data_IF_615051381271
#
_entry.id   IF_615051381271
#
_cell.length_a   1.000
_cell.length_b   1.000
_cell.length_c   1.000
_cell.angle_alpha   90.00
_cell.angle_beta   90.00
_cell.angle_gamma   90.00
#
_symmetry.space_group_name_H-M   'P 1'
#
loop_
_entity.id
_entity.type
_entity.pdbx_description
1 polymer ?
#
# COMPACT_ATOMS: atom_id res chain seq x y z
N UNK A 1 30.06 -59.68 -65.54
CA UNK A 1 29.94 -58.34 -65.99
C UNK A 1 29.12 -57.35 -64.85
N UNK A 2 29.59 -57.35 -63.62
CA UNK A 2 29.28 -56.78 -62.56
C UNK A 2 28.78 -55.33 -62.05
N UNK A 3 27.29 -55.14 -61.83
CA UNK A 3 26.73 -53.63 -61.57
C UNK A 3 27.04 -53.66 -60.53
N UNK A 4 28.13 -52.74 -59.90
CA UNK A 4 28.10 -52.17 -58.52
C UNK A 4 27.12 -50.88 -58.08
N UNK A 5 26.18 -51.68 -57.28
CA UNK A 5 25.11 -50.45 -56.79
C UNK A 5 25.92 -49.86 -55.65
N UNK A 6 26.13 -48.21 -55.82
CA UNK A 6 25.92 -46.96 -54.65
C UNK A 6 24.81 -47.08 -53.55
N UNK A 7 24.93 -47.32 -52.29
CA UNK A 7 24.16 -47.28 -51.46
C UNK A 7 24.54 -45.69 -51.08
N UNK A 8 23.78 -44.86 -51.20
CA UNK A 8 24.01 -43.20 -50.73
C UNK A 8 23.11 -43.37 -49.44
N UNK A 9 23.86 -43.00 -48.23
CA UNK A 9 23.31 -43.25 -46.94
C UNK A 9 23.13 -41.46 -46.67
N UNK A 10 21.70 -41.38 -47.06
CA UNK A 10 21.32 -39.63 -46.18
C UNK A 10 21.59 -39.94 -44.21
N UNK A 11 21.93 -39.46 -43.92
CA UNK A 11 22.33 -39.07 -42.62
C UNK A 11 21.29 -37.86 -42.46
N UNK A 12 20.14 -37.77 -42.26
CA UNK A 12 18.82 -37.01 -41.54
C UNK A 12 19.33 -36.61 -40.22
N UNK A 13 20.23 -35.48 -39.81
CA UNK A 13 20.47 -35.10 -38.75
C UNK A 13 18.95 -34.26 -38.30
N UNK A 14 18.69 -34.89 -37.37
CA UNK A 14 17.44 -34.44 -36.11
C UNK A 14 18.00 -33.20 -35.46
N UNK A 15 18.09 -31.82 -35.75
CA UNK A 15 18.37 -31.25 -34.65
C UNK A 15 17.48 -30.86 -33.43
N UNK A 16 17.33 -31.36 -33.10
CA UNK A 16 16.54 -31.07 -31.62
C UNK A 16 16.63 -29.74 -31.25
N UNK A 17 16.53 -28.72 -31.84
CA UNK A 17 16.09 -27.47 -30.74
C UNK A 17 15.47 -27.57 -29.73
N UNK A 18 16.45 -27.71 -28.50
CA UNK A 18 15.75 -27.83 -26.92
C UNK A 18 15.71 -26.31 -26.87
N UNK A 19 14.68 -25.35 -27.40
CA UNK A 19 14.23 -24.14 -26.92
C UNK A 19 14.48 -24.18 -25.44
N UNK A 20 15.25 -23.76 -24.66
CA UNK A 20 14.98 -23.67 -23.29
C UNK A 20 14.25 -22.71 -23.37
N UNK A 21 13.37 -22.67 -23.02
CA UNK A 21 12.01 -21.63 -22.42
C UNK A 21 13.12 -21.00 -20.90
N UNK A 22 13.63 -19.97 -20.98
CA UNK A 22 14.06 -19.37 -19.61
C UNK A 22 12.87 -19.28 -18.80
N UNK A 23 12.72 -19.91 -18.32
CA UNK A 23 11.61 -19.81 -16.88
C UNK A 23 11.51 -18.15 -16.23
N UNK A 24 10.77 -17.57 -16.77
CA UNK A 24 11.24 -15.91 -16.50
C UNK A 24 11.28 -15.99 -15.17
N UNK A 25 12.04 -15.24 -14.24
CA UNK A 25 12.86 -15.34 -13.18
C UNK A 25 11.66 -14.77 -12.04
N UNK A 26 11.15 -14.91 -11.40
CA UNK A 26 9.66 -14.15 -10.60
C UNK A 26 10.26 -13.16 -9.58
N UNK A 27 9.36 -12.02 -10.09
CA UNK A 27 10.22 -10.85 -9.45
C UNK A 27 10.47 -10.83 -7.66
N UNK A 28 11.05 -10.01 -7.49
CA UNK A 28 11.02 -9.68 -5.72
C UNK A 28 9.36 -8.79 -6.00
N UNK A 29 8.84 -8.78 -4.62
CA UNK A 29 7.89 -7.81 -4.45
C UNK A 29 8.28 -6.72 -3.00
N UNK A 30 8.14 -5.43 -3.13
CA UNK A 30 8.64 -4.74 -2.28
C UNK A 30 7.78 -3.51 -1.58
N UNK A 31 6.29 -3.94 -0.69
CA UNK A 31 5.69 -3.24 -0.51
C UNK A 31 6.07 -2.05 0.32
N UNK A 32 6.17 -0.86 0.53
CA UNK A 32 6.51 0.02 1.54
C UNK A 32 4.90 1.37 1.41
N UNK A 33 5.16 0.67 2.96
CA UNK A 33 3.63 1.46 3.72
C UNK A 33 3.82 2.58 4.42
N UNK A 34 3.38 3.69 4.60
CA UNK A 34 3.34 4.55 5.31
C UNK A 34 1.88 4.94 6.22
N UNK A 35 2.01 5.61 7.25
CA UNK A 35 1.15 5.43 8.39
C UNK A 35 0.68 6.99 8.29
N UNK A 36 -0.96 7.21 8.32
CA UNK A 36 -1.36 8.61 7.79
C UNK A 36 -0.32 9.72 6.93
N UNK A 37 0.17 9.03 6.14
CA UNK A 37 0.76 10.16 4.96
C UNK A 37 0.39 11.06 4.20
N UNK A 38 -0.03 12.18 4.20
CA UNK A 38 -0.97 12.76 3.29
C UNK A 38 -0.38 12.91 1.83
N UNK A 39 -1.08 13.55 0.82
CA UNK A 39 -1.10 13.02 -0.46
C UNK A 39 -0.31 14.49 -1.02
N UNK A 40 0.12 15.51 -0.21
CA UNK A 40 1.19 16.17 -1.09
C UNK A 40 2.43 16.31 -0.20
N UNK A 41 2.55 15.15 0.82
CA UNK A 41 3.47 15.52 1.85
C UNK A 41 4.89 14.91 1.05
N UNK A 42 4.99 14.46 -0.23
CA UNK A 42 6.52 14.34 -1.23
C UNK A 42 6.36 15.21 -1.82
N UNK A 43 7.80 15.40 -2.40
CA UNK A 43 8.06 16.51 -3.49
C UNK A 43 7.79 15.93 -4.59
N UNK A 44 7.69 15.34 -5.10
CA UNK A 44 7.29 14.98 -6.37
C UNK A 44 5.56 14.71 -6.72
N UNK A 45 4.82 14.67 -5.47
CA UNK A 45 3.72 15.39 -5.52
C UNK A 45 3.16 16.83 -4.90
N UNK A 46 4.40 17.41 -5.32
CA UNK A 46 3.96 18.95 -4.95
C UNK A 46 4.79 19.64 -3.78
N UNK A 47 4.71 19.29 -2.97
CA UNK A 47 5.76 19.55 -1.61
C UNK A 47 7.16 20.52 -1.91
N UNK A 48 6.74 21.54 -1.38
CA UNK A 48 8.00 22.86 -1.99
C UNK A 48 9.42 22.85 -0.74
N UNK A 49 8.70 21.98 0.65
CA UNK A 49 9.46 22.34 1.99
C UNK A 49 10.30 20.40 1.95
N UNK A 50 9.36 19.68 1.67
CA UNK A 50 10.25 18.44 1.80
C UNK A 50 10.86 17.44 0.92
N UNK A 51 12.24 17.08 0.85
CA UNK A 51 12.95 16.51 0.26
C UNK A 51 13.19 15.05 0.19
N UNK A 52 11.95 14.19 -0.53
CA UNK A 52 12.56 12.86 -1.32
C UNK A 52 12.90 12.49 -2.10
N UNK A 53 14.07 12.44 -2.72
CA UNK A 53 14.95 12.62 -3.68
C UNK A 53 15.09 10.95 -4.13
N UNK A 54 15.38 10.31 -3.20
CA UNK A 54 14.92 8.59 -3.33
C UNK A 54 13.41 8.56 -3.82
N UNK A 55 12.21 8.85 -3.95
CA UNK A 55 11.08 8.67 -4.17
C UNK A 55 10.66 9.12 -5.08
N UNK A 56 11.19 10.26 -4.94
CA UNK A 56 11.55 11.42 -6.80
C UNK A 56 12.18 10.69 -7.62
N UNK A 57 12.95 9.92 -7.34
CA UNK A 57 13.95 9.03 -8.48
C UNK A 57 13.30 7.94 -8.62
N UNK A 58 12.51 6.55 -7.71
CA UNK A 58 11.19 5.85 -8.42
C UNK A 58 10.14 6.45 -9.20
N UNK A 59 9.34 7.32 -9.10
CA UNK A 59 8.60 7.91 -9.49
C UNK A 59 8.74 8.21 -11.38
N UNK A 60 10.10 9.09 -11.28
CA UNK A 60 10.60 8.93 -12.78
C UNK A 60 11.35 7.98 -13.67
N UNK A 61 11.70 6.81 -12.99
CA UNK A 61 12.14 5.58 -12.94
C UNK A 61 11.02 4.62 -13.80
N UNK A 62 9.68 5.10 -12.71
CA UNK A 62 8.03 4.00 -12.77
C UNK A 62 7.15 5.16 -13.13
N UNK A 63 6.16 4.64 -12.77
CA UNK A 63 4.74 5.45 -12.46
C UNK A 63 4.31 6.30 -11.09
N UNK A 64 3.74 7.06 -11.78
CA UNK A 64 2.93 7.65 -10.25
C UNK A 64 1.76 8.30 -10.59
N UNK A 65 0.91 7.35 -9.89
CA UNK A 65 -0.54 7.77 -9.83
C UNK A 65 -1.17 8.99 -9.22
N UNK A 66 -1.88 10.07 -9.89
CA UNK A 66 -2.26 11.10 -8.85
C UNK A 66 -3.91 10.70 -8.50
N UNK A 67 -4.60 9.28 -8.88
CA UNK A 67 -5.40 9.07 -8.40
C UNK A 67 -5.61 7.49 -8.07
N UNK A 68 -4.82 7.39 -7.03
CA UNK A 68 -4.73 6.29 -6.01
C UNK A 68 -5.62 6.67 -4.98
N UNK A 69 -6.31 5.73 -4.47
CA UNK A 69 -7.33 5.59 -3.35
C UNK A 69 -7.33 4.31 -2.83
N UNK A 70 -7.65 4.67 -1.31
CA UNK A 70 -7.75 3.60 -0.30
C UNK A 70 -9.16 3.34 -0.37
N UNK A 71 -9.34 2.12 0.25
CA UNK A 71 -11.10 1.82 0.35
C UNK A 71 -11.61 1.90 1.28
N UNK A 72 -10.75 2.49 2.66
CA UNK A 72 -11.08 3.01 3.54
C UNK A 72 -10.01 3.72 4.25
N UNK A 73 -10.55 4.78 4.59
CA UNK A 73 -10.17 6.42 5.58
C UNK A 73 -9.35 6.01 6.43
N UNK A 74 -9.08 4.46 7.33
CA UNK A 74 -8.74 4.25 8.38
C UNK A 74 -7.69 3.33 8.10
N UNK A 75 -6.72 2.82 9.33
CA UNK A 75 -5.19 2.35 9.18
C UNK A 75 -5.88 0.58 9.11
N UNK A 76 -6.35 -0.30 9.81
CA UNK A 76 -6.77 -1.70 9.89
C UNK A 76 -7.57 -2.23 8.62
N UNK A 77 -8.56 -1.22 8.44
CA UNK A 77 -9.14 -1.81 7.33
C UNK A 77 -9.12 -1.66 5.76
N UNK A 78 -7.78 -0.49 5.92
CA UNK A 78 -7.57 0.01 4.60
C UNK A 78 -5.95 -1.01 4.11
N UNK A 79 -5.04 -1.52 5.83
CA UNK A 79 -4.31 -2.65 5.41
C UNK A 79 -4.81 -3.29 5.14
N UNK A 80 -6.11 -4.34 5.75
CA UNK A 80 -6.65 -5.34 5.80
C UNK A 80 -7.32 -5.44 3.46
N UNK A 81 -7.94 -4.36 3.62
CA UNK A 81 -7.81 -4.31 1.95
C UNK A 81 -6.98 -4.14 0.80
N UNK A 82 -5.60 -3.80 1.67
CA UNK A 82 -4.28 -4.00 0.34
C UNK A 82 -3.78 -5.40 0.30
N UNK A 83 -3.86 -6.51 1.70
CA UNK A 83 -3.34 -7.23 1.54
C UNK A 83 -4.32 -8.25 1.13
N UNK A 84 -5.53 -8.05 0.92
CA UNK A 84 -6.55 -9.43 0.77
C UNK A 84 -6.80 -9.08 -0.68
N UNK A 85 -6.69 -7.90 -1.11
CA UNK A 85 -7.56 -7.62 -2.38
C UNK A 85 -8.80 -7.34 -1.96
N UNK A 86 -9.95 -7.36 -1.29
CA UNK A 86 -11.00 -7.07 -0.75
C UNK A 86 -11.71 -5.89 0.29
N UNK A 87 -12.59 -5.62 -0.12
CA UNK A 87 -13.21 -4.86 0.90
C UNK A 87 -13.41 -4.96 2.42
N UNK A 88 -13.15 -3.79 2.91
CA UNK A 88 -12.96 -4.29 4.39
C UNK A 88 -13.36 -5.14 5.23
N UNK A 89 -15.13 -4.49 5.33
CA UNK A 89 -16.77 -5.11 5.19
C UNK A 89 -16.48 -6.53 4.81
N UNK A 90 -15.92 -7.15 4.08
CA UNK A 90 -16.11 -8.84 3.86
C UNK A 90 -14.83 -9.12 4.94
N UNK A 91 -13.94 -8.64 5.06
CA UNK A 91 -12.37 -8.92 6.28
C UNK A 91 -13.73 -8.41 7.41
N UNK A 92 -14.53 -7.89 7.94
CA UNK A 92 -15.12 -8.11 9.14
C UNK A 92 -14.37 -6.89 10.25
N UNK A 93 -13.08 -6.14 9.34
CA UNK A 93 -12.12 -4.86 9.59
C UNK A 93 -12.96 -3.86 9.02
N UNK A 94 -13.41 -3.32 9.93
CA UNK A 94 -14.66 -2.25 9.34
C UNK A 94 -13.87 -0.91 10.77
N UNK A 95 -13.12 -0.90 11.59
CA UNK A 95 -12.62 0.02 12.00
C UNK A 95 -11.10 -0.72 12.77
N UNK A 96 -10.21 0.72 13.15
CA UNK A 96 -8.55 0.24 13.67
C UNK A 96 -9.01 -0.25 15.11
N UNK A 97 -7.94 -1.36 15.15
CA UNK A 97 -8.38 -2.85 16.50
C UNK A 97 -6.86 -2.32 17.31
N UNK A 98 -7.95 -2.13 18.57
CA UNK A 98 -6.43 -2.14 19.70
C UNK A 98 -6.11 -2.98 20.03
N UNK A 99 -5.36 -3.67 21.24
CA UNK A 99 -5.24 -4.44 21.83
C UNK A 99 -6.11 -5.55 22.50
N UNK A 100 -6.37 -6.62 22.12
CA UNK A 100 -7.39 -7.89 22.24
C UNK A 100 -8.55 -7.90 21.60
N UNK A 101 -8.99 -6.33 20.93
CA UNK A 101 -10.12 -6.56 20.47
C UNK A 101 -10.16 -6.77 18.95
N UNK A 102 -11.82 -7.36 18.62
CA UNK A 102 -12.61 -7.69 17.52
C UNK A 102 -13.58 -6.83 16.96
N UNK A 103 -13.42 -7.08 15.87
CA UNK A 103 -13.01 -8.67 14.99
C UNK A 103 -11.86 -7.99 14.84
N UNK A 104 -10.79 -9.44 14.50
CA UNK A 104 -9.35 -9.75 13.34
C UNK A 104 -9.20 -9.60 12.09
N UNK A 105 -8.33 -10.04 11.33
CA UNK A 105 -8.12 -10.38 10.37
C UNK A 105 -8.38 -11.76 10.38
N UNK A 106 -9.52 -12.29 9.76
CA UNK A 106 -9.94 -14.08 9.40
C UNK A 106 -8.81 -14.80 8.82
N UNK A 107 -9.00 -15.72 9.38
CA UNK A 107 -8.29 -16.96 8.60
C UNK A 107 -8.52 -17.35 7.35
N UNK A 108 -9.71 -16.95 7.02
CA UNK A 108 -10.38 -17.28 5.75
C UNK A 108 -9.87 -16.50 4.58
N UNK A 109 -9.54 -15.04 4.90
CA UNK A 109 -8.93 -14.32 3.70
C UNK A 109 -7.45 -14.94 3.17
N UNK A 110 -7.17 -15.04 2.37
CA UNK A 110 -5.75 -15.04 1.43
C UNK A 110 -5.21 -13.53 1.51
N UNK A 111 -4.09 -13.75 2.52
CA UNK A 111 -3.11 -12.12 1.87
C UNK A 111 -2.10 -12.42 0.84
N UNK A 112 -1.35 -11.32 0.23
CA UNK A 112 -0.39 -11.66 -0.70
C UNK A 112 0.80 -12.34 -0.25
N UNK A 113 1.14 -12.45 0.92
CA UNK A 113 2.10 -13.33 1.60
C UNK A 113 1.39 -14.93 1.54
N UNK A 114 0.50 -15.05 1.66
CA UNK A 114 -0.10 -16.58 1.68
C UNK A 114 -0.03 -16.93 -0.15
N UNK A 115 -0.75 -16.23 -0.60
CA UNK A 115 -0.92 -16.30 -2.13
C UNK A 115 0.63 -16.30 -2.75
N UNK A 116 1.82 -15.88 -2.73
CA UNK A 116 3.25 -15.51 -3.10
C UNK A 116 3.74 -16.93 -2.32
N UNK A 117 3.70 -16.96 -0.80
CA UNK A 117 4.59 -18.48 -0.72
C UNK A 117 4.37 -20.19 -1.73
N UNK A 118 3.06 -20.46 -1.36
CA UNK A 118 2.76 -21.74 -2.83
C UNK A 118 4.03 -21.72 -4.07
N UNK A 119 4.42 -20.25 -4.57
CA UNK A 119 4.90 -19.33 -5.57
C UNK A 119 6.42 -19.63 -4.94
N UNK A 120 6.73 -20.25 -3.75
CA UNK A 120 7.91 -20.12 -4.09
C UNK A 120 8.89 -19.01 -2.90
N UNK A 121 7.93 -17.83 -2.86
CA UNK A 121 8.70 -17.02 -2.18
C UNK A 121 8.79 -16.77 -0.84
N UNK A 122 9.85 -16.24 -0.10
CA UNK A 122 10.12 -15.70 1.49
C UNK A 122 9.33 -14.83 1.24
N UNK A 123 8.72 -14.64 2.67
CA UNK A 123 7.99 -13.46 2.86
C UNK A 123 8.15 -13.09 4.39
N UNK A 124 8.26 -11.76 4.35
CA UNK A 124 8.01 -10.54 5.69
C UNK A 124 7.35 -9.67 5.96
N UNK A 125 6.84 -9.53 7.13
CA UNK A 125 6.03 -8.38 6.94
C UNK A 125 7.08 -7.75 8.73
N UNK A 126 7.59 -6.18 8.14
CA UNK A 126 8.22 -5.35 9.16
C UNK A 126 7.36 -4.53 9.03
N UNK A 127 7.17 -3.72 10.24
CA UNK A 127 6.58 -2.62 11.25
C UNK A 127 5.44 -2.48 11.95
N UNK A 128 4.15 -2.09 11.41
CA UNK A 128 2.93 -1.69 11.79
C UNK A 128 2.29 -3.20 11.42
N UNK A 129 1.67 -4.01 12.04
CA UNK A 129 0.74 -4.63 11.54
C UNK A 129 -0.74 -4.17 11.20
N UNK A 130 -1.20 -3.86 12.35
CA UNK A 130 -2.52 -3.78 13.28
C UNK A 130 -4.02 -4.18 12.08
N UNK A 131 -3.80 -5.67 12.29
CA UNK A 131 -5.01 -6.20 11.78
C UNK A 131 -5.15 -7.80 12.45
N UNK A 132 -5.33 -7.45 14.14
CA UNK A 132 -5.20 -8.37 15.27
C UNK A 132 -3.63 -8.70 15.58
N UNK A 133 -4.08 -9.49 17.05
CA UNK A 133 -2.55 -9.73 17.95
C UNK A 133 -2.98 -10.71 18.56
N UNK A 134 -3.82 -12.01 17.86
CA UNK A 134 -4.28 -12.91 18.67
C UNK A 134 -4.56 -14.21 17.33
N UNK A 135 -4.57 -15.51 17.85
CA UNK A 135 -4.99 -16.31 17.00
C UNK A 135 -4.30 -16.64 15.79
N UNK A 136 -5.37 -16.82 14.97
CA UNK A 136 -4.68 -16.66 13.47
C UNK A 136 -4.63 -15.30 13.00
N UNK A 137 -4.87 -14.78 13.57
CA UNK A 137 -4.85 -12.61 12.78
C UNK A 137 -3.27 -12.77 13.12
N UNK A 138 -2.25 -13.27 13.87
CA UNK A 138 -0.92 -12.98 13.80
C UNK A 138 -0.58 -12.83 12.53
N UNK A 139 0.70 -12.27 12.28
CA UNK A 139 1.27 -11.99 10.48
C UNK A 139 1.79 -13.33 10.23
N UNK A 140 2.31 -14.29 10.91
CA UNK A 140 3.04 -15.30 11.25
C UNK A 140 1.99 -16.31 10.51
N UNK A 141 0.69 -16.26 11.16
CA UNK A 141 -0.29 -17.34 10.38
C UNK A 141 -1.31 -16.65 9.35
N UNK A 142 -0.88 -15.72 8.86
CA UNK A 142 -1.03 -14.52 8.02
C UNK A 142 -0.34 -14.98 6.75
N UNK A 143 0.71 -15.87 6.37
CA UNK A 143 1.64 -16.24 5.23
C UNK A 143 2.80 -15.81 5.69
N UNK A 144 3.17 -15.00 6.59
CA UNK A 144 4.43 -13.96 7.05
C UNK A 144 5.48 -15.14 7.47
N UNK A 145 6.68 -15.79 6.68
CA UNK A 145 7.93 -16.69 7.48
C UNK A 145 8.60 -15.44 8.36
N UNK A 146 8.78 -14.32 8.11
CA UNK A 146 9.48 -13.38 9.20
C UNK A 146 8.49 -12.17 9.40
N UNK A 147 7.86 -12.22 10.60
CA UNK A 147 7.57 -10.75 11.41
C UNK A 147 8.54 -10.21 12.26
N UNK A 148 8.23 -8.80 11.79
CA UNK A 148 9.61 -8.46 13.09
C UNK A 148 9.06 -6.51 12.73
N UNK A 149 8.25 -6.40 14.54
CA UNK A 149 7.53 -4.86 14.53
C UNK A 149 6.35 -4.83 15.58
N UNK A 150 5.38 -3.55 15.63
CA UNK A 150 4.29 -4.02 16.43
C UNK A 150 3.19 -4.30 15.64
N UNK A 151 2.45 -5.37 16.60
CA UNK A 151 1.20 -5.73 16.22
C UNK A 151 -0.09 -4.55 15.95
N UNK A 152 0.61 -3.29 16.49
CA UNK A 152 -0.30 -1.83 16.74
C UNK A 152 0.33 -0.69 16.12
N UNK A 153 -0.76 0.61 16.31
CA UNK A 153 0.66 1.42 16.30
C UNK A 153 1.43 2.24 17.40
N UNK A 154 2.34 2.97 17.45
CA UNK A 154 3.16 3.22 18.20
C UNK A 154 2.26 4.39 19.42
N UNK A 155 0.94 5.04 19.39
CA UNK A 155 1.00 5.62 20.06
C UNK A 155 -0.24 5.09 21.06
N UNK A 156 -0.57 3.70 21.11
CA UNK A 156 -1.41 2.47 21.73
C UNK A 156 -0.50 2.67 23.45
N UNK A 157 -0.45 4.54 24.14
CA UNK A 157 0.39 4.39 25.07
C UNK A 157 -0.28 5.74 25.89
N UNK A 158 -0.29 5.92 27.01
CA UNK A 158 -0.86 7.01 27.42
C UNK A 158 0.49 8.51 27.16
N UNK A 159 -0.22 9.16 26.78
CA UNK A 159 -1.26 9.73 26.84
C UNK A 159 -2.08 10.05 25.71
N UNK A 160 -1.72 9.26 24.92
CA UNK A 160 -2.38 9.28 23.30
C UNK A 160 -3.41 8.24 23.50
N UNK A 161 -3.60 6.85 23.86
CA UNK A 161 -4.35 5.70 23.70
C UNK A 161 -4.25 5.66 25.39
N UNK A 162 -5.57 5.70 26.18
CA UNK A 162 -5.32 4.59 26.98
C UNK A 162 -5.28 3.43 27.22
N UNK A 163 -4.54 2.46 28.00
CA UNK A 163 -4.23 1.01 27.60
C UNK A 163 -3.51 0.35 28.85
N UNK A 164 -3.72 -0.68 29.08
CA UNK A 164 -2.39 -0.93 30.05
C UNK A 164 -1.46 -2.50 29.33
N UNK A 165 -2.04 -2.10 27.63
CA UNK A 165 -0.83 -2.86 26.90
C UNK A 165 0.33 -2.02 26.45
N UNK A 166 1.25 -2.96 27.68
CA UNK A 166 2.68 -2.48 26.99
C UNK A 166 3.15 -2.39 25.22
N UNK A 167 3.59 -1.75 24.83
CA UNK A 167 3.76 -1.73 23.57
C UNK A 167 5.23 -2.30 23.33
N UNK A 168 5.15 -3.20 22.36
CA UNK A 168 6.71 -4.47 21.98
C UNK A 168 6.79 -4.28 20.53
N UNK A 169 8.27 -4.53 20.55
CA UNK A 169 8.43 -4.82 18.86
C UNK A 169 8.65 -6.46 19.08
N UNK A 170 7.58 -7.22 18.58
CA UNK A 170 7.99 -8.91 18.47
C UNK A 170 8.95 -9.11 16.71
N UNK A 171 9.75 -10.16 17.56
CA UNK A 171 10.58 -10.97 16.26
C UNK A 171 9.39 -12.36 16.54
N UNK A 172 8.76 -12.59 15.41
CA UNK A 172 7.46 -13.62 15.07
C UNK A 172 6.49 -13.63 16.25
N UNK A 173 6.22 -14.23 17.19
CA UNK A 173 5.14 -14.44 18.26
C UNK A 173 6.12 -14.17 19.83
N UNK A 174 7.09 -13.76 19.31
CA UNK A 174 7.97 -13.41 20.02
C UNK A 174 8.41 -11.65 20.84
N UNK A 175 7.97 -11.41 21.71
CA UNK A 175 8.37 -9.96 22.02
C UNK A 175 9.88 -9.95 22.87
N UNK A 176 10.90 -9.17 21.60
CA UNK A 176 12.25 -8.69 21.49
C UNK A 176 12.29 -7.50 21.80
N UNK A 177 11.77 -6.25 22.00
CA UNK A 177 11.95 -5.25 22.57
C UNK A 177 10.42 -4.42 22.92
N UNK A 178 10.74 -4.41 24.34
CA UNK A 178 9.96 -3.71 25.36
C UNK A 178 9.69 -2.33 25.09
N UNK A 179 9.06 -1.41 25.31
CA UNK A 179 8.53 0.27 25.17
C UNK A 179 9.52 0.78 24.33
N UNK A 180 9.92 0.62 22.87
CA UNK A 180 10.92 0.93 22.19
C UNK A 180 10.65 2.23 21.87
N UNK A 181 11.72 2.86 22.10
CA UNK A 181 11.62 4.22 21.75
C UNK A 181 11.37 4.39 20.04
N UNK A 182 10.29 5.65 19.80
CA UNK A 182 9.97 5.68 18.64
C UNK A 182 10.87 6.43 17.56
N UNK A 183 11.86 7.25 17.85
CA UNK A 183 13.00 7.56 17.37
C UNK A 183 13.67 6.54 16.69
N UNK A 184 13.79 5.33 17.42
CA UNK A 184 14.73 4.32 16.82
C UNK A 184 13.52 3.44 15.86
N UNK A 185 12.49 3.36 15.51
CA UNK A 185 11.53 2.39 14.60
C UNK A 185 11.75 2.26 13.29
N UNK A 186 12.12 3.37 12.48
CA UNK A 186 12.29 3.52 11.44
C UNK A 186 13.49 2.74 10.67
N UNK A 187 14.82 3.34 11.69
CA UNK A 187 16.31 2.63 11.82
C UNK A 187 16.20 0.95 11.66
N UNK A 188 15.03 0.51 12.99
CA UNK A 188 15.01 -0.68 13.13
C UNK A 188 14.36 -1.96 12.00
N UNK A 189 13.35 -1.23 11.62
CA UNK A 189 12.69 -1.80 10.55
C UNK A 189 13.57 -1.77 9.10
N UNK A 190 14.73 -0.71 9.10
CA UNK A 190 15.19 -1.07 7.77
C UNK A 190 16.70 -1.44 7.65
N UNK A 191 17.07 -1.34 8.79
CA UNK A 191 18.46 -2.75 9.14
C UNK A 191 17.54 -4.11 9.26
N UNK A 192 16.48 -4.69 9.70
CA UNK A 192 15.47 -5.66 9.26
C UNK A 192 15.60 -6.37 8.35
N UNK A 193 15.06 -5.29 7.43
CA UNK A 193 14.47 -5.08 6.00
C UNK A 193 16.15 -5.74 4.94
N UNK A 194 16.62 -4.59 5.49
CA UNK A 194 17.93 -5.32 4.68
C UNK A 194 18.62 -6.97 4.60
N UNK A 195 18.77 -7.14 6.22
CA UNK A 195 18.96 -8.61 6.75
C UNK A 195 18.07 -9.96 5.90
N UNK A 196 17.15 -9.46 6.09
CA UNK A 196 15.48 -10.41 4.96
C UNK A 196 16.15 -10.54 3.79
N UNK A 197 16.29 -8.98 2.75
CA UNK A 197 16.55 -9.18 1.42
C UNK A 197 18.17 -9.67 1.31
N UNK A 198 19.01 -9.37 1.97
CA UNK A 198 19.90 -10.31 1.91
C UNK A 198 20.58 -11.66 1.77
N UNK A 199 19.59 -12.31 3.15
CA UNK A 199 19.34 -13.58 3.41
C UNK A 199 18.57 -13.93 2.46
N UNK A 200 17.37 -13.96 1.74
CA UNK A 200 17.03 -14.22 0.29
C UNK A 200 18.22 -14.38 -0.87
N UNK A 201 18.82 -13.15 -0.95
CA UNK A 201 19.57 -12.78 -2.25
C UNK A 201 20.86 -14.51 -1.64
N UNK A 202 21.48 -14.59 -0.61
CA UNK A 202 21.67 -16.03 -0.23
C UNK A 202 21.46 -17.48 -0.74
N UNK A 203 20.26 -17.40 -0.11
CA UNK A 203 19.13 -18.24 -0.50
C UNK A 203 18.77 -18.37 -2.05
N UNK A 204 19.16 -17.71 -2.57
CA UNK A 204 18.38 -17.61 -4.41
C UNK A 204 16.45 -17.38 -4.24
N UNK A 205 16.16 -17.23 -3.48
CA UNK A 205 14.92 -17.05 -3.26
C UNK A 205 14.16 -15.87 -3.68
N UNK A 206 13.32 -15.68 -4.49
CA UNK A 206 11.87 -14.35 -4.67
C UNK A 206 11.54 -14.67 -2.99
N UNK A 207 11.20 -12.69 -3.10
CA UNK A 207 10.90 -12.32 -1.84
C UNK A 207 9.52 -11.65 -2.19
N UNK A 208 8.82 -11.79 -0.89
CA UNK A 208 8.21 -10.37 -0.77
C UNK A 208 8.35 -9.47 0.68
N UNK A 209 8.09 -8.52 0.91
CA UNK A 209 8.88 -7.67 1.98
C UNK A 209 7.65 -6.65 1.87
N UNK A 210 6.99 -6.88 2.91
CA UNK A 210 5.45 -5.56 3.33
C UNK A 210 6.49 -4.76 4.24
N UNK A 211 6.76 -3.80 4.23
CA UNK A 211 7.58 -2.81 4.89
C UNK A 211 6.67 -1.66 5.42
N UNK A 212 6.46 -1.95 6.56
CA UNK A 212 4.76 -0.56 6.99
C UNK A 212 5.40 0.08 8.26
N UNK A 213 5.77 1.03 7.76
CA UNK A 213 6.58 1.92 9.19
C UNK A 213 4.90 2.77 9.71
N UNK A 214 5.69 2.88 10.94
CA UNK A 214 4.72 3.46 11.71
C UNK A 214 4.46 5.53 11.44
N UNK A 215 5.21 5.70 10.70
CA UNK A 215 5.84 6.86 10.29
C UNK A 215 5.13 7.66 8.92
N UNK A 216 4.47 8.84 9.32
CA UNK A 216 4.28 10.02 9.97
C UNK A 216 3.03 10.06 10.58
N UNK A 217 2.32 9.06 10.85
CA UNK A 217 1.25 8.91 12.12
C UNK A 217 2.27 9.24 13.78
N UNK A 218 0.90 10.47 14.35
CA UNK A 218 1.79 11.10 15.22
C UNK A 218 1.66 10.04 16.49
N UNK A 219 2.35 10.38 17.46
CA UNK A 219 3.50 11.48 17.01
C UNK A 219 4.58 10.77 16.13
N UNK A 220 4.97 12.14 15.78
CA UNK A 220 6.17 12.07 14.78
C UNK A 220 7.38 12.23 15.75
N UNK A 221 8.29 11.22 15.55
CA UNK A 221 9.90 10.96 16.15
C UNK A 221 10.55 10.42 14.99
N UNK A 222 12.10 11.86 15.40
CA UNK A 222 13.27 11.72 14.73
C UNK A 222 13.94 11.37 15.59
N UNK A 223 14.96 10.22 14.92
CA UNK A 223 16.14 9.80 16.44
C UNK A 223 17.24 10.54 16.44
N UNK A 224 17.38 10.75 17.91
CA UNK A 224 18.28 11.80 18.37
C UNK A 224 19.81 11.80 17.38
N UNK A 225 20.06 10.80 17.43
CA UNK A 225 21.07 10.58 16.54
C UNK A 225 21.42 11.38 14.69
N UNK A 226 20.07 11.67 14.57
CA UNK A 226 19.92 12.45 13.21
C UNK A 226 19.31 14.12 13.21
N UNK A 227 20.26 14.59 14.64
CA UNK A 227 19.95 15.91 14.49
C UNK A 227 20.00 16.89 14.00
N UNK A 228 21.36 16.43 12.90
CA UNK A 228 21.71 17.22 12.05
C UNK A 228 20.54 17.12 10.48
N UNK A 229 19.60 16.47 10.22
CA UNK A 229 18.76 16.79 8.99
C UNK A 229 17.99 18.23 10.27
N UNK A 230 17.97 19.18 8.78
CA UNK A 230 16.75 20.36 9.10
C UNK A 230 16.33 20.54 7.75
N UNK A 231 14.65 19.48 7.75
CA UNK A 231 14.44 20.03 6.78
C UNK A 231 13.40 21.45 7.11
N UNK A 232 13.28 21.77 5.71
CA UNK A 232 12.56 22.99 5.65
C UNK A 232 10.50 22.69 6.14
N UNK A 233 10.77 21.59 5.85
CA UNK A 233 9.05 21.07 6.45
C UNK A 233 8.89 20.67 7.79
N UNK A 234 10.05 21.06 9.03
CA UNK A 234 10.45 20.78 10.17
C UNK A 234 9.77 19.86 10.59
N UNK A 235 9.50 19.09 12.04
CA UNK A 235 9.63 18.04 12.49
C UNK A 235 9.13 16.43 11.51
N UNK A 236 7.70 16.96 10.76
CA UNK A 236 7.44 16.17 9.62
C UNK A 236 8.40 15.94 8.84
N UNK A 237 8.63 16.91 7.94
CA UNK A 237 9.42 16.97 6.88
C UNK A 237 10.98 15.98 7.40
N UNK A 238 11.74 16.49 8.18
CA UNK A 238 12.24 15.18 9.34
C UNK A 238 12.48 13.98 9.34
N UNK A 239 10.77 13.62 9.60
CA UNK A 239 10.86 12.01 9.76
C UNK A 239 10.61 11.70 8.19
N UNK A 240 10.24 12.24 6.70
CA UNK A 240 9.81 11.98 5.80
C UNK A 240 11.27 11.79 5.20
N UNK A 241 11.81 12.72 4.93
CA UNK A 241 13.16 12.92 4.78
C UNK A 241 13.89 11.72 5.42
N UNK A 242 13.58 11.28 6.64
CA UNK A 242 14.58 10.26 6.71
C UNK A 242 14.21 8.53 6.20
N UNK A 243 13.01 8.72 6.36
CA UNK A 243 12.21 7.44 5.61
C UNK A 243 12.70 7.11 4.10
N UNK A 244 12.83 8.31 3.25
CA UNK A 244 13.17 8.49 2.03
C UNK A 244 14.74 8.13 2.27
N UNK A 245 15.71 8.52 2.94
CA UNK A 245 16.82 7.90 3.08
C UNK A 245 17.02 6.55 3.44
N UNK A 246 16.15 5.93 4.32
CA UNK A 246 16.48 4.86 5.08
C UNK A 246 15.55 3.92 3.90
N UNK A 247 14.83 4.03 2.99
CA UNK A 247 14.35 3.30 1.60
C UNK A 247 15.81 3.28 0.18
N UNK A 248 16.41 4.54 0.22
CA UNK A 248 17.46 4.48 -0.22
C UNK A 248 18.65 3.32 0.19
N UNK A 249 18.83 3.41 1.41
CA UNK A 249 19.78 2.41 1.82
C UNK A 249 19.07 1.02 1.64
N UNK A 250 17.42 0.85 1.82
CA UNK A 250 17.25 -1.06 1.45
C UNK A 250 17.35 -0.85 -0.10
N UNK A 251 17.08 -0.12 -0.28
CA UNK A 251 17.30 0.02 -2.40
C UNK A 251 18.85 -0.22 -2.84
N UNK A 252 19.70 0.50 -2.35
CA UNK A 252 21.08 0.08 -2.06
C UNK A 252 21.30 -1.61 -2.18
N UNK A 253 20.92 -1.55 -1.08
CA UNK A 253 21.24 -3.30 -0.54
C UNK A 253 20.59 -4.08 -2.01
N UNK A 254 19.27 -4.12 -2.00
CA UNK A 254 18.99 -4.83 -3.44
C UNK A 254 19.95 -4.78 -4.56
N UNK A 255 20.31 -3.48 -5.13
CA UNK A 255 21.12 -3.05 -6.31
C UNK A 255 22.83 -4.17 -5.79
N UNK A 256 23.42 -4.15 -4.24
CA UNK A 256 24.90 -4.83 -4.32
C UNK A 256 24.28 -5.96 -4.35
N UNK A 257 22.98 -6.96 -4.40
CA UNK A 257 22.80 -7.91 -3.88
C UNK A 257 22.77 -8.60 -6.00
N UNK A 258 22.60 -7.76 -7.04
CA UNK A 258 22.10 -7.89 -8.31
C UNK A 258 20.17 -8.12 -8.42
N UNK A 259 19.56 -7.86 -6.94
CA UNK A 259 18.05 -7.80 -7.61
C UNK A 259 17.30 -6.43 -7.54
N UNK A 260 17.98 -4.96 -7.58
CA UNK A 260 17.17 -4.21 -8.12
C UNK A 260 16.04 -4.62 -9.47
N UNK A 261 17.17 -4.85 -10.60
CA UNK A 261 16.15 -4.81 -11.29
C UNK A 261 15.14 -5.91 -11.94
N UNK A 262 14.96 -7.01 -10.42
CA UNK A 262 13.76 -8.09 -10.99
C UNK A 262 13.24 -7.73 -9.70
N UNK A 263 12.96 -6.26 -9.05
CA UNK A 263 12.04 -6.21 -8.18
C UNK A 263 11.24 -5.30 -8.47
N UNK A 264 9.89 -5.45 -8.00
CA UNK A 264 8.83 -4.66 -8.21
C UNK A 264 8.58 -3.86 -6.73
N UNK A 265 8.87 -2.40 -6.91
CA UNK A 265 9.06 -1.06 -5.90
C UNK A 265 7.34 -0.66 -6.10
N UNK A 266 6.78 -0.81 -4.74
CA UNK A 266 5.91 0.28 -4.85
C UNK A 266 5.51 1.07 -3.48
N UNK A 267 4.97 1.79 -3.54
CA UNK A 267 5.43 3.00 -2.41
C UNK A 267 3.83 3.23 -2.17
N UNK A 268 3.23 3.56 -1.22
CA UNK A 268 2.03 4.66 -0.59
C UNK A 268 1.78 4.50 0.83
N UNK A 269 0.49 5.27 1.33
CA UNK A 269 -0.18 5.36 2.18
C UNK A 269 -1.11 4.12 2.68
N UNK A 270 -1.65 4.39 4.16
CA UNK A 270 -2.78 2.93 4.47
C UNK A 270 -3.82 3.89 4.08
N UNK A 271 -4.07 5.65 4.43
CA UNK A 271 -5.11 6.10 4.68
C UNK A 271 -4.65 7.76 4.59
N UNK A 272 -5.00 8.69 4.45
CA UNK A 272 -4.50 9.96 4.15
C UNK A 272 -4.38 10.72 5.64
N UNK A 273 -3.84 11.93 5.80
CA UNK A 273 -3.55 12.88 6.84
C UNK A 273 -4.82 13.07 7.61
N UNK A 274 -4.24 13.19 9.60
CA UNK A 274 -5.15 13.33 10.64
C UNK A 274 -5.76 14.47 10.73
N UNK A 275 -6.00 15.19 10.17
CA UNK A 275 -6.33 16.62 10.14
C UNK A 275 -7.10 16.98 11.49
N UNK A 276 -7.99 15.96 11.60
CA UNK A 276 -9.08 16.22 12.84
C UNK A 276 -8.18 15.29 14.02
N UNK A 277 -7.01 15.41 14.04
CA UNK A 277 -6.45 14.75 15.42
C UNK A 277 -7.14 14.67 16.47
N UNK A 278 -7.45 14.06 17.77
CA UNK A 278 -8.07 14.56 18.84
C UNK A 278 -7.32 15.07 19.72
N UNK A 279 -7.53 15.99 20.86
CA UNK A 279 -6.97 16.57 21.40
C UNK A 279 -5.68 15.78 22.55
N UNK A 280 -6.05 14.31 22.64
CA UNK A 280 -5.14 13.46 23.55
C UNK A 280 -3.59 13.60 22.39
N UNK A 281 -3.64 13.95 21.51
CA UNK A 281 -2.75 13.88 20.88
C UNK A 281 -1.71 14.68 20.68
N UNK A 282 -1.77 15.54 21.78
CA UNK A 282 -1.45 17.13 21.92
C UNK A 282 -0.91 16.70 22.88
N UNK A 283 -1.08 16.09 24.08
CA UNK A 283 -1.02 16.54 25.16
C UNK A 283 0.26 15.97 26.18
N UNK A 284 1.12 15.31 25.48
CA UNK A 284 2.42 14.64 25.48
C UNK A 284 3.39 16.45 26.19
N UNK A 285 2.51 17.67 25.29
CA UNK A 285 3.64 19.03 25.48
C UNK A 285 4.25 19.29 24.29
N UNK A 286 4.97 17.87 23.59
CA UNK A 286 5.87 17.73 22.05
C UNK A 286 4.65 17.79 20.59
N UNK A 287 3.93 17.30 20.68
CA UNK A 287 3.07 16.90 19.54
C UNK A 287 1.93 18.27 19.55
N UNK A 288 2.55 18.90 17.89
CA UNK A 288 1.54 20.00 17.65
C UNK A 288 0.77 19.73 16.38
N UNK A 289 -0.39 20.35 16.02
CA UNK A 289 -0.89 20.29 14.77
C UNK A 289 -0.16 20.01 13.44
N UNK A 290 0.93 21.13 13.33
CA UNK A 290 1.67 21.56 12.55
C UNK A 290 2.59 20.04 12.15
N UNK A 291 2.48 18.80 12.87
CA UNK A 291 2.91 17.58 13.13
C UNK A 291 2.21 16.90 11.74
N UNK A 292 1.09 17.42 11.59
CA UNK A 292 0.33 16.34 10.66
C UNK A 292 0.77 16.81 9.45
N UNK A 293 0.82 15.54 8.35
CA UNK A 293 0.98 15.90 6.77
C UNK A 293 -0.31 16.60 6.16
N UNK A 294 0.18 16.64 5.27
CA UNK A 294 -1.28 17.81 4.19
C UNK A 294 -1.53 16.77 3.32
N UNK A 295 -3.15 16.96 2.66
CA UNK A 295 -4.05 16.65 1.70
C UNK A 295 -3.73 17.51 0.47
N UNK A 296 -3.22 18.84 0.47
CA UNK A 296 -3.04 19.29 -0.09
C UNK A 296 -4.41 19.87 -0.81
N UNK A 297 -4.47 19.91 -2.09
CA UNK A 297 -6.72 20.73 -2.08
C UNK A 297 -7.74 19.44 -1.74
N UNK A 298 -7.33 18.44 -1.48
CA UNK A 298 -8.31 17.35 -1.04
C UNK A 298 -8.72 17.78 0.04
N UNK A 299 -10.46 17.63 0.17
CA UNK A 299 -11.04 17.96 1.11
C UNK A 299 -11.37 17.10 2.25
N UNK A 300 -11.51 17.05 3.82
CA UNK A 300 -11.92 15.61 4.83
C UNK A 300 -10.24 15.53 5.52
N UNK A 301 -9.98 14.30 5.52
CA UNK A 301 -9.20 14.38 6.98
C UNK A 301 -8.98 12.52 7.17
N UNK A 302 -8.56 11.67 7.48
CA UNK A 302 -8.35 10.96 8.13
C UNK A 302 -9.45 9.99 8.83
N UNK A 303 -10.44 9.52 8.81
CA UNK A 303 -11.58 8.78 8.91
C UNK A 303 -13.04 9.47 8.34
N UNK A 304 -12.49 10.19 7.48
CA UNK A 304 -13.49 10.80 6.83
C UNK A 304 -13.90 10.61 5.25
N UNK A 305 -14.87 10.25 4.27
CA UNK A 305 -14.96 9.45 2.89
C UNK A 305 -14.80 10.59 2.58
N UNK A 306 -14.17 11.68 2.13
CA UNK A 306 -14.09 12.91 1.15
C UNK A 306 -12.38 12.57 0.96
N UNK A 307 -12.08 13.01 -0.50
CA UNK A 307 -10.92 12.46 -1.08
C UNK A 307 -9.44 12.76 0.00
N UNK A 308 -9.42 13.18 0.77
CA UNK A 308 -8.43 13.70 1.27
C UNK A 308 -8.06 12.60 2.52
N UNK A 309 -9.28 11.63 2.97
CA UNK A 309 -9.03 10.11 4.11
C UNK A 309 -8.87 9.33 2.86
N UNK A 310 -8.81 9.23 1.76
CA UNK A 310 -8.83 7.93 0.78
C UNK A 310 -7.69 8.44 0.10
N UNK A 311 -7.63 9.26 -1.13
CA UNK A 311 -6.39 9.91 -1.68
C UNK A 311 -4.74 9.98 -1.23
N UNK A 312 -4.15 8.48 -1.82
CA UNK A 312 -2.82 8.80 -0.77
C UNK A 312 -1.64 8.73 -2.23
N UNK A 313 -0.58 9.18 -1.88
CA UNK A 313 0.43 8.87 -2.55
C UNK A 313 0.72 7.34 -3.14
N UNK A 314 1.16 7.27 -4.38
CA UNK A 314 1.13 6.33 -4.92
C UNK A 314 2.08 5.99 -6.11
N UNK A 315 3.28 5.33 -6.01
CA UNK A 315 4.66 5.34 -7.07
C UNK A 315 4.83 3.66 -7.01
N UNK A 316 5.08 3.40 -8.46
CA UNK A 316 5.13 1.63 -8.79
C UNK A 316 6.51 1.89 -9.85
N UNK A 317 7.69 0.93 -9.77
CA UNK A 317 8.68 0.83 -10.30
C UNK A 317 8.94 -0.71 -10.51
N UNK A 318 8.84 -0.98 -11.62
CA UNK A 318 9.54 -2.50 -12.26
C UNK A 318 10.35 -2.68 -13.39
N UNK A 319 11.51 -2.61 -13.41
CA UNK A 319 12.78 -2.13 -14.60
C UNK A 319 12.21 -2.91 -15.81
N UNK A 320 11.83 -2.49 -17.23
CA UNK A 320 11.80 -2.86 -18.28
C UNK A 320 10.18 -3.51 -17.96
N UNK A 321 9.14 -3.49 -17.00
CA UNK A 321 7.66 -3.70 -16.99
C UNK A 321 6.66 -3.07 -16.78
N UNK A 322 7.46 -1.71 -15.99
CA UNK A 322 6.10 -0.71 -15.64
C UNK A 322 6.72 0.62 -16.99
N UNK A 323 5.70 1.46 -17.17
CA UNK A 323 6.29 2.80 -17.81
C UNK A 323 7.24 3.20 -17.18
N UNK A 324 7.94 4.74 -17.54
CA UNK A 324 8.63 5.34 -17.46
C UNK A 324 8.50 6.65 -17.42
N UNK A 325 8.62 7.23 -16.45
CA UNK A 325 8.41 9.02 -16.00
C UNK A 325 7.18 8.94 -16.86
N UNK A 326 5.84 7.93 -15.68
CA UNK A 326 4.66 8.40 -16.50
C UNK A 326 3.60 8.53 -14.93
N UNK A 327 2.60 9.63 -15.65
CA UNK A 327 1.54 9.97 -14.39
C UNK A 327 0.19 8.99 -15.05
N UNK A 328 -0.40 8.74 -14.02
CA UNK A 328 -1.40 8.08 -14.15
C UNK A 328 -2.32 8.78 -14.15
N UNK A 329 -3.52 9.27 -14.42
CA UNK A 329 -5.31 10.04 -13.41
C UNK A 329 -5.92 8.93 -13.68
N UNK A 330 -6.19 7.87 -14.03
CA UNK A 330 -7.20 6.49 -13.96
C UNK A 330 -7.14 6.20 -12.73
N UNK A 331 -8.79 6.39 -11.95
CA UNK A 331 -8.59 5.43 -10.71
C UNK A 331 -8.18 4.53 -10.41
N UNK A 332 -7.44 4.05 -9.25
CA UNK A 332 -6.44 2.96 -8.86
C UNK A 332 -7.03 2.42 -7.52
N UNK A 333 -7.20 1.76 -6.87
CA UNK A 333 -7.49 1.49 -5.76
C UNK A 333 -6.03 0.21 -4.52
N UNK A 334 -5.70 0.53 -3.64
CA UNK A 334 -5.07 -0.49 -2.77
C UNK A 334 -5.63 -1.84 -3.02
N UNK A 335 -6.98 -2.44 -3.31
CA UNK A 335 -7.27 -3.66 -3.68
C UNK A 335 -7.09 -4.00 -4.72
N UNK A 336 -6.56 -3.25 -5.50
CA UNK A 336 -5.92 -3.64 -6.99
C UNK A 336 -4.32 -4.40 -6.85
N UNK A 337 -3.92 -4.10 -5.56
CA UNK A 337 -2.36 -4.70 -5.57
C UNK A 337 -2.45 -6.29 -5.47
N UNK A 338 -2.91 -6.73 -4.99
CA UNK A 338 -3.29 -8.58 -4.71
C UNK A 338 -3.17 -8.61 -6.19
N UNK A 339 -4.34 -8.94 -6.95
CA UNK A 339 -4.24 -9.42 -8.46
C UNK A 339 -3.33 -8.92 -9.56
N UNK A 340 -2.93 -7.69 -9.19
CA UNK A 340 -1.47 -7.37 -9.94
C UNK A 340 -0.08 -7.70 -9.96
N UNK A 341 0.19 -8.36 -8.85
CA UNK A 341 1.42 -8.75 -7.83
C UNK A 341 1.00 -10.08 -8.31
N UNK A 342 -0.63 -10.70 -8.35
CA UNK A 342 -0.37 -11.87 -9.01
C UNK A 342 0.10 -12.25 -10.40
N UNK A 343 -0.15 -11.31 -11.52
CA UNK A 343 -0.05 -11.31 -12.57
C UNK A 343 1.05 -11.80 -13.12
N UNK A 344 2.24 -9.93 -12.35
CA UNK A 344 3.74 -10.16 -11.97
C UNK A 344 4.73 -11.61 -11.77
N UNK A 345 3.90 -11.68 -10.51
CA UNK A 345 4.49 -12.63 -10.31
C UNK A 345 4.24 -14.67 -10.50
N UNK A 346 3.21 -14.38 -11.43
CA UNK A 346 2.44 -15.76 -12.01
C UNK A 346 2.14 -16.62 -10.62
N UNK A 347 1.36 -15.67 -10.14
CA UNK A 347 0.87 -16.67 -8.76
C UNK A 347 -0.59 -16.97 -8.96
N UNK A 348 -1.15 -18.31 -8.72
CA UNK A 348 -2.22 -18.47 -8.63
C UNK A 348 -3.43 -17.89 -7.28
N UNK A 349 -4.56 -17.04 -7.99
CA UNK A 349 -5.42 -15.96 -6.79
C UNK A 349 -6.13 -17.26 -6.25
N UNK A 350 -6.23 -16.50 -5.42
CA UNK A 350 -7.17 -17.25 -4.07
C UNK A 350 -8.83 -17.60 -5.07
N UNK A 351 -9.37 -18.82 -4.51
CA UNK A 351 -10.52 -18.77 -5.17
C UNK A 351 -11.85 -18.69 -5.05
N UNK A 352 -12.07 -17.47 -4.37
CA UNK A 352 -12.91 -16.77 -3.62
C UNK A 352 -12.70 -15.36 -4.46
N UNK A 353 -14.34 -14.42 -4.95
CA UNK A 353 -14.40 -13.34 -5.78
C UNK A 353 -13.12 -12.66 -4.90
N UNK A 354 -12.08 -11.90 -5.79
CA UNK A 354 -11.57 -10.13 -5.35
C UNK A 354 -12.31 -9.14 -5.53
N UNK A 355 -12.64 -8.30 -5.30
CA UNK A 355 -12.95 -7.04 -5.62
C UNK A 355 -11.80 -6.12 -6.09
N UNK A 356 -10.64 -5.94 -6.61
CA UNK A 356 -9.62 -5.39 -6.83
C UNK A 356 -9.81 -6.09 -8.25
N UNK A 357 -9.29 -5.43 -9.35
CA UNK A 357 -8.78 -5.94 -10.48
C UNK A 357 -6.82 -5.69 -11.02
N UNK A 358 -6.93 -6.71 -11.38
CA UNK A 358 -4.83 -6.03 -12.27
C UNK A 358 -4.91 -5.31 -12.97
N UNK A 359 -4.84 -4.08 -12.68
CA UNK A 359 -3.82 -3.19 -13.05
C UNK A 359 -2.30 -3.20 -13.90
N UNK A 360 -1.96 -4.35 -14.00
CA UNK A 360 -0.71 -4.55 -14.66
C UNK A 360 -0.80 -3.97 -16.04
N UNK A 361 -1.78 -3.81 -17.22
CA UNK A 361 -1.63 -3.34 -18.01
C UNK A 361 -1.49 -1.90 -18.41
N UNK A 362 -2.57 -1.17 -17.68
CA UNK A 362 -2.23 0.14 -17.10
C UNK A 362 -1.33 0.46 -16.68
N UNK A 363 -0.80 0.07 -15.97
CA UNK A 363 0.90 0.27 -15.39
C UNK A 363 2.33 -0.05 -16.72
N UNK A 364 1.75 -1.03 -17.25
CA UNK A 364 2.89 -1.30 -18.22
C UNK A 364 2.71 -1.23 -19.85
N UNK A 365 1.70 -0.57 -20.44
CA UNK A 365 1.50 -0.48 -21.48
C UNK A 365 1.05 0.91 -21.82
N UNK A 366 1.74 1.32 -22.70
CA UNK A 366 1.62 3.22 -23.29
C UNK A 366 0.27 3.27 -23.99
N UNK A 367 -0.34 4.32 -23.89
CA UNK A 367 -2.11 4.32 -24.28
C UNK A 367 -2.65 3.57 -23.91
N UNK A 368 -2.48 2.45 -22.80
CA UNK A 368 -3.90 1.92 -22.24
C UNK A 368 -4.75 2.49 -22.02
N UNK A 369 -6.09 2.00 -22.27
CA UNK A 369 -7.17 3.03 -21.37
C UNK A 369 -8.21 1.64 -21.28
N UNK A 370 -8.66 1.99 -19.98
CA UNK A 370 -9.60 0.61 -19.40
C UNK A 370 -9.97 1.88 -18.30
N UNK A 371 -11.40 1.65 -18.34
CA UNK A 371 -12.14 1.79 -16.98
C UNK A 371 -12.01 1.41 -15.87
N UNK A 372 -11.33 1.78 -15.47
CA UNK A 372 -11.42 0.93 -13.77
C UNK A 372 -12.91 0.71 -13.55
N UNK A 373 -13.33 -0.40 -12.60
CA UNK A 373 -14.46 -0.87 -12.05
C UNK A 373 -14.54 0.03 -10.55
N UNK A 374 -16.13 0.47 -10.65
CA UNK A 374 -16.80 1.16 -9.58
C UNK A 374 -15.49 0.96 -8.11
N UNK A 375 -15.02 2.12 -7.21
CA UNK A 375 -14.66 2.08 -6.43
C UNK A 375 -14.90 2.49 -4.80
N UNK A 376 -15.35 1.28 -4.25
CA UNK A 376 -16.51 2.00 -3.26
C UNK A 376 -15.17 2.66 -1.81
N UNK A 377 -15.98 4.03 -1.49
CA UNK A 377 -15.47 4.32 -0.34
C UNK A 377 -15.93 3.97 0.95
N UNK A 378 -15.81 3.14 2.56
CA UNK A 378 -16.01 2.79 3.30
C UNK A 378 -15.55 3.00 4.57
N UNK A 379 -16.23 3.46 5.32
CA UNK A 379 -15.89 4.56 6.46
C UNK A 379 -16.88 3.15 8.03
N UNK A 380 -16.78 2.49 8.30
CA UNK A 380 -17.50 1.35 9.12
C UNK A 380 -18.47 0.72 7.94
N UNK A 381 -19.17 1.26 7.13
CA UNK A 381 -20.12 1.37 6.65
C UNK A 381 -19.73 2.26 5.04
N UNK A 382 -20.59 1.68 3.71
CA UNK A 382 -20.17 2.20 2.50
C UNK A 382 -21.09 3.67 3.22
N UNK A 383 -19.90 4.19 2.67
CA UNK A 383 -20.04 5.83 2.11
C UNK A 383 -20.33 6.41 0.53
N UNK A 384 -19.66 5.89 -0.15
CA UNK A 384 -19.21 6.82 -1.21
C UNK A 384 -18.95 5.39 -2.48
N UNK A 385 -19.20 5.65 -3.73
CA UNK A 385 -18.71 5.18 -5.10
C UNK A 385 -18.11 5.78 -5.79
N UNK A 386 -16.97 5.55 -6.57
CA UNK A 386 -16.48 6.74 -6.90
C UNK A 386 -15.95 5.61 -9.06
N UNK A 387 -17.03 6.55 -9.68
CA UNK A 387 -16.27 5.15 -11.03
C UNK A 387 -15.91 7.24 -11.98
N UNK A 388 -15.00 6.20 -12.55
CA UNK A 388 -14.22 7.49 -13.61
C UNK A 388 -13.97 8.68 -12.71
N UNK A 389 -14.10 9.80 -13.28
CA UNK A 389 -14.25 11.01 -12.33
C UNK A 389 -15.53 11.76 -11.48
N UNK A 390 -16.49 10.48 -11.07
CA UNK A 390 -17.68 11.18 -10.69
C UNK A 390 -17.78 10.70 -9.47
N UNK A 391 -17.63 10.63 -8.64
CA UNK A 391 -18.37 10.51 -6.99
C UNK A 391 -19.42 10.67 -6.56
N UNK A 392 -20.01 9.94 -5.57
CA UNK A 392 -21.23 9.83 -5.33
C UNK A 392 -21.09 9.73 -3.19
N UNK A 393 -21.09 10.37 -2.77
CA UNK A 393 -21.31 10.40 -1.00
C UNK A 393 -22.85 10.25 -0.43
N UNK A 394 -22.90 9.28 0.43
CA UNK A 394 -23.80 8.97 0.96
C UNK A 394 -23.69 8.73 2.42
N UNK A 395 -24.23 9.86 3.50
CA UNK A 395 -23.70 9.32 4.96
C UNK A 395 -24.61 9.76 5.77
N UNK A 396 -24.65 9.56 6.81
CA UNK A 396 -25.78 9.43 7.79
C UNK A 396 -25.51 10.51 9.53
N UNK A 397 -25.92 11.82 9.48
CA UNK A 397 -24.99 12.34 10.68
C UNK A 397 -26.58 12.58 11.50
N UNK A 398 -26.85 12.44 12.54
CA UNK A 398 -28.48 12.40 13.63
C UNK A 398 -29.34 11.67 12.63
N UNK A 399 -29.00 11.04 12.47
CA UNK A 399 -30.26 10.09 11.52
C UNK A 399 -31.09 11.05 10.11
N UNK A 400 -30.44 11.78 9.95
CA UNK A 400 -30.56 12.41 8.35
C UNK A 400 -29.32 12.24 7.26
N UNK A 401 -29.68 11.28 6.52
CA UNK A 401 -28.88 11.33 5.46
C UNK A 401 -28.70 12.67 4.50
N UNK A 402 -27.21 12.90 4.74
CA UNK A 402 -26.38 13.60 3.55
C UNK A 402 -26.29 13.16 2.45
N UNK A 403 -26.48 13.28 1.14
CA UNK A 403 -26.25 13.25 -0.24
C UNK A 403 -25.29 14.09 -0.98
N UNK A 404 -24.36 13.91 -1.51
CA UNK A 404 -23.31 14.55 -2.44
C UNK A 404 -23.04 14.26 -3.62
N UNK A 405 -22.70 15.11 -4.16
CA UNK A 405 -22.48 14.40 -6.00
C UNK A 405 -21.21 15.25 -6.50
N UNK A 406 -20.04 14.94 -7.00
CA UNK A 406 -18.70 15.76 -7.38
C UNK A 406 -18.66 15.00 -8.81
N UNK A 407 -18.04 15.72 -9.54
CA UNK A 407 -16.93 15.38 -10.25
C UNK A 407 -15.73 16.05 -10.32
N UNK A 408 -14.93 14.92 -9.56
CA UNK A 408 -13.37 15.32 -9.47
C UNK A 408 -12.77 15.40 -10.48
N UNK A 409 -12.91 16.04 -11.58
CA UNK A 409 -11.78 16.56 -12.64
C UNK A 409 -12.01 17.95 -12.47
N UNK A 410 -13.34 18.88 -11.99
CA UNK A 410 -13.75 20.05 -12.26
C UNK A 410 -13.50 20.45 -10.78
N UNK A 411 -13.45 19.49 -9.84
CA UNK A 411 -13.84 20.07 -8.55
C UNK A 411 -13.34 18.79 -7.13
N UNK A 412 -11.78 18.76 -7.98
CA UNK A 412 -11.12 17.77 -7.05
C UNK A 412 -11.39 18.20 -5.05
N UNK A 413 -11.78 19.20 -4.92
CA UNK A 413 -11.63 19.56 -3.59
C UNK A 413 -13.18 19.53 -2.80
N UNK A 414 -13.95 18.95 -3.59
CA UNK A 414 -15.47 18.58 -3.26
C UNK A 414 -16.41 20.10 -2.36
N UNK A 415 -16.43 20.78 -3.51
CA UNK A 415 -16.86 22.22 -2.63
C UNK A 415 -17.80 22.05 -3.35
N UNK A 416 -18.42 21.95 -4.03
CA UNK A 416 -19.61 21.96 -4.89
C UNK A 416 -20.55 20.69 -5.06
N UNK A 417 -21.61 20.57 -4.30
CA UNK A 417 -22.79 19.68 -4.50
C UNK A 417 -23.21 19.61 -5.16
N UNK A 418 -23.20 18.46 -6.54
CA UNK A 418 -24.09 18.43 -7.88
C UNK A 418 -24.94 17.65 -7.61
N UNK A 419 -25.51 16.88 -6.21
CA UNK A 419 -25.90 15.58 -6.74
C UNK A 419 -27.95 16.28 -7.02
N UNK A 420 -28.35 17.41 -6.32
CA UNK A 420 -29.92 17.68 -6.99
C UNK A 420 -29.77 18.66 -8.17
N UNK A 421 -28.60 18.74 -8.54
CA UNK A 421 -28.47 19.69 -10.49
C UNK A 421 -28.71 18.89 -10.76
N UNK A 422 -30.10 19.17 -11.79
CA UNK A 422 -30.83 18.44 -12.72
C UNK A 422 -30.16 18.76 -14.29
N UNK A 423 -29.06 19.08 -13.95
CA UNK A 423 -27.97 18.92 -15.42
C UNK A 423 -27.49 17.62 -15.31
N UNK A 424 -27.55 16.84 -14.08
CA UNK A 424 -26.26 15.95 -13.89
C UNK A 424 -27.38 14.79 -13.29
N UNK A 425 -28.69 14.46 -13.90
CA UNK A 425 -29.69 13.40 -13.24
C UNK A 425 -29.14 12.14 -13.57
N UNK A 426 -28.69 12.00 -15.05
CA UNK A 426 -28.33 11.07 -15.33
C UNK A 426 -27.37 10.02 -14.56
N UNK A 427 -25.97 10.61 -14.50
CA UNK A 427 -24.81 10.37 -13.79
C UNK A 427 -25.06 10.16 -12.41
N UNK A 428 -26.07 11.17 -11.26
CA UNK A 428 -26.77 11.01 -10.07
C UNK A 428 -27.40 9.34 -10.50
N UNK A 429 -28.28 9.19 -11.10
CA UNK A 429 -29.20 7.63 -11.23
C UNK A 429 -28.01 6.54 -11.41
N UNK A 430 -27.07 6.77 -12.25
CA UNK A 430 -26.02 6.08 -12.32
C UNK A 430 -25.22 5.46 -10.91
N UNK A 431 -24.74 6.86 -10.58
CA UNK A 431 -23.58 6.45 -9.26
C UNK A 431 -24.90 6.04 -8.00
N UNK A 432 -26.50 6.56 -8.07
CA UNK A 432 -26.99 5.92 -6.97
C UNK A 432 -27.18 3.99 -7.31
N UNK A 433 -27.52 3.90 -8.58
CA UNK A 433 -27.52 2.30 -8.67
C UNK A 433 -26.01 1.22 -8.31
N UNK A 434 -25.18 2.13 -8.35
CA UNK A 434 -23.84 1.58 -8.48
C UNK A 434 -23.51 1.67 -6.69
N UNK A 435 -23.76 2.68 -5.94
CA UNK A 435 -24.04 2.53 -4.84
C UNK A 435 -24.61 1.20 -3.89
N UNK A 436 -26.32 1.28 -4.49
CA UNK A 436 -26.76 -0.25 -4.11
C UNK A 436 -26.37 -1.22 -4.79
N UNK A 437 -26.02 -1.52 -5.58
CA UNK A 437 -24.75 -2.44 -5.64
C UNK A 437 -23.23 -2.94 -5.10
N UNK A 438 -23.13 -2.42 -4.14
CA UNK A 438 -21.86 -2.58 -3.26
C UNK A 438 -21.84 -4.28 -2.99
N UNK A 439 -20.75 -4.56 -3.36
CA UNK A 439 -20.72 -6.38 -3.35
C UNK A 439 -20.19 -6.61 -1.67
N UNK A 440 -19.69 -6.14 -0.95
CA UNK A 440 -19.49 -5.71 0.33
C UNK A 440 -20.20 -6.16 1.52
#
# INVERSE_FOLDING_TARGET
MEKFGKYMITLLFFSTIFSYALAQKKPNVVIILTDDMGYSDLSCYGNPLINTPFIDGMAKRGVLATNFVTTSPTCSPSRASLITGRYCTRTDLNWPVGPGEKPCLKDSEVTIAEMLKPAGYATACIGKWHMGDYGTALPNKQGFDLFYGMLYSHDYRAPYVQTDTVIKIFRNTRPEIYRPEDTTLTDLYTKESIKFVNSSAQKKRPFFLYLAYNMPHLPVALGAKKSGLHSAGGALGNVIEDMDHSMAKLWQALERNGQADNTIFIFTSDNGPWLNAPKRMFEDGITQAYHIGTAGIFRGSKGISYEAGHRVPFIIYYKGHTLVNTVIRTPLSNIDMLPTIADWAQAKLPAYTLDGESVKDLLSIKNYHKLHKPIYYVNRVLEGVKEGDWKLRITTNDGKKLKEMYNLSEDPAERVNLYDNPVYKTEQEHLVMLFDQYPG
#
